data_IF_221226301961
#
_entry.id   IF_221226301961
#
_cell.length_a   1.000
_cell.length_b   1.000
_cell.length_c   1.000
_cell.angle_alpha   90.00
_cell.angle_beta   90.00
_cell.angle_gamma   90.00
#
_symmetry.space_group_name_H-M   'P 1'
#
loop_
_entity.id
_entity.type
_entity.pdbx_description
1 polymer ?
#
# COMPACT_ATOMS: atom_id res chain seq x y z
N UNK A 1 3.28 11.82 -10.01
CA UNK A 1 1.94 11.60 -9.54
C UNK A 1 1.30 10.52 -10.42
N UNK A 2 1.84 10.34 -11.97
CA UNK A 2 0.78 9.70 -12.49
C UNK A 2 1.49 7.45 -11.76
N UNK A 3 2.66 7.60 -11.80
CA UNK A 3 3.16 6.47 -10.68
C UNK A 3 2.23 6.03 -9.43
N UNK A 4 2.06 6.97 -8.96
CA UNK A 4 1.00 6.67 -8.01
C UNK A 4 -0.55 5.86 -8.57
N UNK A 5 -0.95 5.54 -9.45
CA UNK A 5 -1.93 5.59 -10.02
C UNK A 5 -1.77 4.08 -10.52
N UNK A 6 -0.57 3.37 -9.96
CA UNK A 6 0.05 2.12 -10.50
C UNK A 6 -0.96 1.26 -9.91
N UNK A 7 -1.49 0.19 -10.70
CA UNK A 7 -2.09 -1.23 -9.91
C UNK A 7 -1.79 -1.48 -9.18
N UNK A 8 -0.47 -1.78 -8.98
CA UNK A 8 0.16 -2.52 -7.37
C UNK A 8 -0.05 -1.34 -6.23
N UNK A 9 0.16 -0.28 -6.51
CA UNK A 9 -0.02 1.01 -5.52
C UNK A 9 -1.84 1.27 -5.25
N UNK A 10 -2.21 1.22 -6.17
CA UNK A 10 -3.85 1.32 -5.90
C UNK A 10 -4.83 0.20 -5.24
N UNK A 11 -3.64 -1.06 -5.62
CA UNK A 11 -4.30 -2.54 -5.01
C UNK A 11 -4.09 -2.35 -2.98
N UNK A 12 -2.73 -1.94 -3.18
CA UNK A 12 -1.87 -1.67 -1.40
C UNK A 12 -2.68 -1.18 -0.81
N UNK A 13 -3.21 0.49 -1.79
CA UNK A 13 -3.82 1.92 -0.66
C UNK A 13 -5.39 1.28 -0.41
N UNK A 14 -6.00 0.43 -1.27
CA UNK A 14 -7.05 -0.09 -1.47
C UNK A 14 -7.05 -1.04 0.03
N UNK A 15 -6.07 -2.24 -0.65
CA UNK A 15 -6.28 -2.70 0.89
C UNK A 15 -6.06 -1.99 2.40
N UNK A 16 -5.34 -1.27 2.45
CA UNK A 16 -4.77 -0.40 3.84
C UNK A 16 -5.75 0.73 4.04
N UNK A 17 -6.59 1.12 2.83
CA UNK A 17 -7.41 2.41 3.42
C UNK A 17 -8.82 1.43 3.97
N UNK A 18 -9.14 0.27 3.70
CA UNK A 18 -10.24 -0.44 4.27
C UNK A 18 -9.67 -0.96 5.36
N UNK A 19 -8.74 -0.24 6.29
CA UNK A 19 -9.03 -0.44 7.80
C UNK A 19 -9.37 0.72 8.62
N UNK A 20 -9.55 1.78 7.62
CA UNK A 20 -10.04 3.03 8.30
C UNK A 20 -11.47 3.49 7.80
N UNK A 21 -12.02 4.15 8.07
CA UNK A 21 -13.68 4.77 8.11
C UNK A 21 -13.63 6.09 8.05
N UNK A 22 -11.84 6.72 8.24
CA UNK A 22 -11.84 8.24 8.25
C UNK A 22 -10.61 8.79 7.18
N UNK A 23 -10.91 9.27 6.16
CA UNK A 23 -10.01 10.30 5.09
C UNK A 23 -8.93 10.59 5.60
N UNK A 24 -8.84 11.75 6.55
CA UNK A 24 -8.21 11.94 7.08
C UNK A 24 -7.03 11.35 7.51
N UNK A 25 -6.98 9.90 7.89
CA UNK A 25 -6.14 9.02 8.41
C UNK A 25 -5.62 8.00 7.33
N UNK A 26 -6.61 8.21 6.36
CA UNK A 26 -6.11 7.49 5.59
C UNK A 26 -4.98 7.99 4.22
N UNK A 27 -4.99 9.17 4.35
CA UNK A 27 -4.34 10.10 3.40
C UNK A 27 -3.07 10.26 4.49
N UNK A 28 -3.35 10.42 6.10
CA UNK A 28 -2.32 10.44 7.15
C UNK A 28 -0.96 9.44 6.13
N UNK A 29 -1.23 7.77 6.30
CA UNK A 29 -1.06 6.56 5.98
C UNK A 29 -0.58 6.42 4.83
N UNK A 30 -1.09 6.98 3.90
CA UNK A 30 -0.35 7.64 2.20
C UNK A 30 0.34 8.60 2.19
N UNK A 31 0.59 9.75 3.07
CA UNK A 31 1.77 10.35 2.73
C UNK A 31 2.77 9.46 3.94
N UNK A 32 2.69 8.89 4.55
CA UNK A 32 3.65 7.54 5.30
C UNK A 32 4.16 6.54 4.63
N UNK A 33 3.54 6.32 3.99
CA UNK A 33 3.82 4.93 2.76
C UNK A 33 4.56 5.64 1.57
N UNK A 34 3.95 7.32 1.41
CA UNK A 34 4.97 7.91 0.22
C UNK A 34 6.16 8.59 0.42
N UNK A 35 6.54 8.73 2.00
CA UNK A 35 7.53 8.72 2.78
C UNK A 35 8.65 7.72 2.36
N UNK A 36 7.89 6.56 2.89
CA UNK A 36 8.53 5.31 2.63
C UNK A 36 9.03 4.71 1.63
N UNK A 37 8.53 5.12 0.48
CA UNK A 37 9.02 4.67 -1.36
C UNK A 37 9.44 5.86 -1.51
N UNK A 38 9.62 6.99 -1.01
CA UNK A 38 10.97 8.09 -1.55
C UNK A 38 12.38 7.62 -1.04
N UNK A 39 12.15 7.51 -0.14
CA UNK A 39 13.63 7.17 0.64
C UNK A 39 14.27 6.03 -0.33
N UNK A 40 13.78 4.74 -0.42
CA UNK A 40 14.99 4.07 -1.38
C UNK A 40 15.28 4.42 -2.89
N UNK A 41 13.94 5.19 -3.50
CA UNK A 41 14.31 5.78 -4.86
C UNK A 41 15.56 7.05 -4.47
N UNK A 42 15.52 7.76 -3.74
CA UNK A 42 16.29 8.67 -3.23
C UNK A 42 17.63 8.36 -3.22
N UNK A 43 17.91 7.36 -2.39
CA UNK A 43 19.33 6.84 -1.97
C UNK A 43 19.79 5.79 -3.31
N UNK A 44 19.06 5.20 -3.69
CA UNK A 44 19.16 4.41 -4.75
C UNK A 44 19.59 4.98 -5.85
N UNK A 45 19.10 5.75 -6.18
CA UNK A 45 18.73 7.03 -7.25
C UNK A 45 20.39 7.57 -7.41
N UNK A 46 20.19 7.94 -5.99
CA UNK A 46 21.83 8.99 -6.03
C UNK A 46 23.00 8.07 -6.29
N UNK A 47 22.78 6.84 -5.78
CA UNK A 47 23.81 5.88 -5.86
C UNK A 47 24.11 5.76 -7.42
N UNK A 48 22.75 5.62 -8.43
CA UNK A 48 23.46 4.60 -9.46
C UNK A 48 23.41 6.23 -10.26
N UNK A 49 23.40 7.30 -9.78
CA UNK A 49 23.62 8.45 -10.62
C UNK A 49 25.03 8.72 -10.31
N UNK A 50 25.71 8.75 -9.32
CA UNK A 50 26.82 8.92 -9.15
C UNK A 50 27.99 7.74 -9.94
N UNK A 51 27.64 6.87 -9.23
CA UNK A 51 28.21 5.63 -9.91
C UNK A 51 28.24 5.03 -11.36
N UNK A 52 27.21 5.73 -12.11
CA UNK A 52 26.81 5.07 -13.41
C UNK A 52 26.36 3.62 -13.51
N UNK A 53 25.61 2.97 -12.74
CA UNK A 53 25.68 1.62 -12.61
C UNK A 53 24.18 1.50 -12.86
N UNK A 54 23.98 0.31 -13.56
CA UNK A 54 22.21 -0.10 -13.93
C UNK A 54 22.21 -1.16 -12.40
N UNK A 55 20.64 -1.05 -12.05
CA UNK A 55 20.69 -2.46 -11.56
C UNK A 55 20.07 -3.68 -12.27
N UNK A 56 21.16 -4.53 -12.15
CA UNK A 56 20.49 -5.60 -12.62
C UNK A 56 18.93 -6.32 -12.82
N UNK A 57 18.82 -6.72 -14.01
CA UNK A 57 17.45 -7.38 -13.97
C UNK A 57 16.81 -8.35 -13.15
N UNK A 58 17.76 -9.49 -12.56
CA UNK A 58 17.86 -10.22 -11.67
C UNK A 58 17.50 -9.81 -10.36
N UNK A 59 17.81 -8.52 -9.77
CA UNK A 59 17.96 -7.77 -8.94
C UNK A 59 16.55 -6.48 -8.93
N UNK A 60 16.01 -6.34 -10.22
CA UNK A 60 14.79 -5.59 -10.17
C UNK A 60 13.72 -6.37 -9.87
N UNK A 61 13.37 -7.75 -10.91
CA UNK A 61 12.73 -9.28 -10.85
C UNK A 61 12.42 -9.53 -8.80
N UNK A 62 13.59 -9.51 -8.66
CA UNK A 62 13.17 -10.18 -7.03
C UNK A 62 12.96 -8.99 -6.36
N UNK A 63 13.10 -7.60 -6.31
CA UNK A 63 12.48 -6.80 -5.47
C UNK A 63 10.84 -6.73 -5.98
N UNK A 64 10.51 -6.62 -7.58
CA UNK A 64 9.05 -6.88 -7.79
C UNK A 64 8.26 -8.10 -7.34
N UNK A 65 8.95 -8.97 -7.05
CA UNK A 65 8.89 -10.31 -6.16
C UNK A 65 7.96 -9.88 -4.72
N UNK A 66 9.30 -9.25 -4.43
CA UNK A 66 8.44 -8.59 -3.12
C UNK A 66 7.17 -8.35 -2.85
N UNK A 67 7.60 -7.32 -3.72
CA UNK A 67 6.02 -6.30 -3.90
C UNK A 67 4.56 -7.38 -4.35
N UNK A 68 4.85 -8.45 -4.96
CA UNK A 68 3.52 -9.44 -5.12
C UNK A 68 3.59 -10.15 -3.82
N UNK A 69 4.19 -10.43 -3.22
CA UNK A 69 4.27 -11.31 -2.02
C UNK A 69 3.62 -10.33 -0.61
N UNK A 70 4.00 -8.94 -0.78
CA UNK A 70 3.61 -7.97 0.24
C UNK A 70 2.58 -7.28 -0.03
N UNK A 71 1.15 -7.66 -1.45
CA UNK A 71 0.14 -7.13 -1.99
C UNK A 71 -0.37 -8.57 -1.83
N UNK A 72 -0.24 -9.90 -1.42
CA UNK A 72 -0.96 -11.44 -1.00
C UNK A 72 -1.41 -10.91 0.33
N UNK A 73 -0.06 -10.45 1.57
CA UNK A 73 -0.17 -10.53 2.59
C UNK A 73 -0.83 -9.33 2.80
N UNK A 74 -0.87 -7.95 2.23
CA UNK A 74 -1.87 -7.28 2.71
C UNK A 74 -3.07 -7.75 2.80
N UNK A 75 -3.60 -8.11 1.51
CA UNK A 75 -4.87 -8.91 1.08
C UNK A 75 -5.31 -10.04 2.08
N UNK A 76 -4.24 -10.65 2.60
CA UNK A 76 -4.60 -11.47 3.45
C UNK A 76 -4.96 -11.85 5.06
N UNK A 77 -4.14 -10.05 5.01
CA UNK A 77 -4.87 -9.29 6.28
C UNK A 77 -6.12 -8.64 6.62
N UNK A 78 -6.70 -8.19 5.23
CA UNK A 78 -7.85 -7.99 5.31
C UNK A 78 -9.06 -8.83 5.71
N UNK A 79 -8.35 -9.48 4.57
CA UNK A 79 -9.39 -10.58 4.94
C UNK A 79 -9.93 -11.69 6.17
N UNK A 80 -8.74 -11.46 6.77
CA UNK A 80 -8.42 -11.89 8.10
C UNK A 80 -9.58 -11.47 9.01
N UNK A 81 -9.20 -10.08 8.86
CA UNK A 81 -9.58 -8.59 10.06
C UNK A 81 -11.36 -8.49 9.57
N UNK A 82 -11.99 -9.27 8.54
CA UNK A 82 -13.04 -9.31 8.12
C UNK A 82 -13.76 -10.01 8.40
N UNK A 83 -13.12 -11.45 8.62
CA UNK A 83 -13.75 -13.03 9.22
C UNK A 83 -13.64 -12.69 10.71
N UNK A 84 -12.69 -11.99 11.38
CA UNK A 84 -12.47 -12.07 13.05
C UNK A 84 -13.91 -11.27 13.03
N UNK A 85 -14.28 -9.90 12.57
CA UNK A 85 -15.26 -9.21 13.05
C UNK A 85 -16.27 -9.81 12.54
N UNK A 86 -16.77 -10.54 12.13
CA UNK A 86 -17.83 -11.32 12.07
C UNK A 86 -18.14 -12.49 12.82
N UNK A 87 -17.18 -12.40 13.39
CA UNK A 87 -17.28 -14.10 14.51
C UNK A 87 -17.06 -13.17 16.34
N UNK A 88 -17.48 -11.92 16.40
CA UNK A 88 -17.77 -11.31 17.26
C UNK A 88 -19.14 -11.15 17.75
N UNK A 89 -20.40 -11.80 17.34
CA UNK A 89 -21.59 -11.93 17.76
C UNK A 89 -21.66 -11.84 18.94
N UNK A 90 -21.37 -11.73 20.78
CA UNK A 90 -21.76 -11.83 22.12
C UNK A 90 -23.59 -11.41 22.08
N UNK A 91 -24.51 -12.79 22.37
CA UNK A 91 -25.70 -12.50 22.93
C UNK A 91 -25.16 -12.40 24.36
N UNK A 92 -25.41 -11.16 25.07
CA UNK A 92 -25.76 -10.84 26.19
C UNK A 92 -27.30 -11.01 26.84
N UNK A 93 -27.53 -11.72 27.77
CA UNK A 93 -28.97 -11.58 28.79
C UNK A 93 -28.63 -10.60 29.90
N UNK A 94 -28.99 -9.53 29.90
CA UNK A 94 -29.16 -8.96 31.44
C UNK A 94 -30.51 -8.59 31.57
N UNK A 95 -31.17 -8.97 32.79
CA UNK A 95 -32.39 -8.64 33.76
C UNK A 95 -33.29 -9.07 32.38
N UNK A 96 -33.61 -10.19 32.05
CA UNK A 96 -34.40 -10.47 31.01
C UNK A 96 -35.28 -10.18 29.87
N UNK A 97 -34.11 -8.32 29.35
CA UNK A 97 -34.39 -8.25 28.21
C UNK A 97 -33.07 -8.70 27.34
N UNK A 98 -33.54 -9.49 26.03
CA UNK A 98 -32.58 -9.91 24.66
C UNK A 98 -32.53 -8.43 23.81
N UNK A 99 -31.20 -7.67 24.26
CA UNK A 99 -30.43 -6.82 23.60
C UNK A 99 -29.13 -6.82 22.54
N UNK A 100 -28.90 -6.47 21.62
CA UNK A 100 -27.79 -6.58 20.95
C UNK A 100 -27.15 -5.59 21.30
N UNK A 101 -26.11 -5.63 21.66
CA UNK A 101 -24.99 -4.61 22.03
C UNK A 101 -23.82 -4.64 20.95
N UNK A 102 -23.42 -3.12 20.02
CA UNK A 102 -22.21 -3.52 19.38
C UNK A 102 -20.77 -3.28 20.28
N UNK A 103 -20.57 -4.33 20.87
CA UNK A 103 -19.07 -3.74 21.31
C UNK A 103 -18.17 -4.39 20.49
N UNK A 104 -17.47 -3.48 19.84
CA UNK A 104 -15.82 -3.05 19.46
C UNK A 104 -15.11 -3.28 20.44
N UNK A 105 -14.35 -4.44 20.69
CA UNK A 105 -12.93 -4.03 21.14
C UNK A 105 -12.01 -3.92 20.82
N UNK A 106 -12.08 -2.38 20.21
CA UNK A 106 -10.69 -2.14 19.88
C UNK A 106 -9.60 -2.31 20.82
N UNK A 107 -8.76 -3.38 20.17
CA UNK A 107 -7.25 -3.49 20.95
C UNK A 107 -6.97 -2.43 20.69
N UNK A 108 -6.74 -1.60 21.62
CA UNK A 108 -6.03 0.11 21.24
C UNK A 108 -4.31 -0.14 21.03
N UNK A 109 -3.91 -0.39 20.17
CA UNK A 109 -2.75 -0.36 19.58
C UNK A 109 -2.40 0.94 18.67
N UNK A 110 -2.99 1.72 19.27
CA UNK A 110 -2.88 2.81 19.12
C UNK A 110 -0.93 3.59 17.81
N UNK A 111 -0.13 2.40 18.33
CA UNK A 111 1.22 2.79 18.19
C UNK A 111 2.02 2.36 17.15
N UNK A 112 1.54 1.40 16.44
CA UNK A 112 1.90 0.36 15.47
C UNK A 112 1.55 0.50 14.15
N UNK A 113 0.62 1.25 13.80
CA UNK A 113 0.49 1.16 11.78
C UNK A 113 1.61 2.27 11.22
N UNK A 114 2.05 3.31 12.00
CA UNK A 114 2.73 4.20 11.06
C UNK A 114 4.04 3.67 10.57
N UNK A 115 4.58 2.48 11.13
CA UNK A 115 6.01 1.78 11.02
C UNK A 115 5.20 1.30 10.10
N UNK A 116 4.35 0.32 9.94
CA UNK A 116 4.21 -0.67 8.62
C UNK A 116 3.56 0.09 7.31
N UNK A 117 3.14 1.20 7.31
CA UNK A 117 2.86 1.94 6.30
C UNK A 117 4.23 2.74 5.74
N UNK A 118 5.31 3.13 6.51
CA UNK A 118 6.66 3.41 5.76
C UNK A 118 7.15 2.44 4.78
N UNK A 119 7.19 0.75 6.27
CA UNK A 119 8.34 -0.30 5.89
C UNK A 119 7.55 -0.71 4.52
N UNK A 120 5.88 -0.66 3.89
CA UNK A 120 5.38 -1.29 2.54
C UNK A 120 5.85 -0.43 1.98
N UNK A 121 6.31 0.93 1.87
CA UNK A 121 6.72 2.23 0.91
C UNK A 121 7.81 1.93 0.58
N UNK A 122 8.83 1.65 1.57
CA UNK A 122 10.17 1.55 1.23
C UNK A 122 10.15 -0.18 0.55
N UNK A 123 9.57 -1.25 0.49
CA UNK A 123 9.44 -2.42 -0.26
C UNK A 123 9.04 -1.83 -1.75
N UNK A 124 8.39 -1.01 -2.05
CA UNK A 124 7.44 -0.58 -2.90
C UNK A 124 8.79 0.35 -4.03
N UNK A 125 9.20 1.26 -3.05
CA UNK A 125 10.18 2.37 -3.79
C UNK A 125 11.68 1.57 -3.79
N UNK A 126 11.95 0.53 -3.59
CA UNK A 126 12.77 -0.83 -3.88
C UNK A 126 12.29 -1.09 -5.44
N UNK A 127 11.35 -1.67 -5.31
CA UNK A 127 11.30 -2.15 -6.81
C UNK A 127 10.67 -0.78 -8.28
N UNK A 128 10.32 0.38 -7.75
CA UNK A 128 10.07 1.57 -8.77
C UNK A 128 12.16 1.78 -9.30
N UNK A 129 12.63 1.41 -7.91
CA UNK A 129 14.00 2.16 -8.39
C UNK A 129 14.66 1.82 -9.78
N UNK A 130 14.23 0.38 -9.94
CA UNK A 130 14.92 -0.18 -11.19
C UNK A 130 14.49 0.58 -12.49
N UNK A 131 13.19 1.11 -12.63
CA UNK A 131 12.53 1.83 -13.56
C UNK A 131 12.80 3.20 -13.65
N UNK A 132 13.32 3.62 -12.67
CA UNK A 132 13.66 4.85 -12.42
C UNK A 132 15.37 4.93 -12.69
N UNK A 133 16.00 3.79 -12.70
CA UNK A 133 17.34 3.48 -12.73
C UNK A 133 17.96 3.69 -14.25
N UNK A 134 16.70 3.37 -15.05
CA UNK A 134 16.94 3.18 -16.62
C UNK A 134 16.71 4.78 -17.09
N UNK A 135 15.53 5.16 -16.93
CA UNK A 135 15.27 6.25 -16.99
C UNK A 135 16.37 7.46 -16.62
N UNK A 136 16.96 7.50 -15.67
CA UNK A 136 18.10 8.50 -15.06
C UNK A 136 19.12 8.22 -15.97
N UNK A 137 19.51 7.20 -16.52
CA UNK A 137 20.78 7.23 -17.16
C UNK A 137 20.76 7.20 -18.61
N UNK A 138 19.35 7.18 -18.82
CA UNK A 138 19.16 7.29 -20.55
C UNK A 138 18.77 8.39 -21.12
N UNK A 139 18.45 9.58 -19.83
CA UNK A 139 18.05 10.75 -20.37
C UNK A 139 18.74 12.04 -19.70
N UNK A 140 19.36 11.15 -18.74
CA UNK A 140 19.91 12.81 -17.94
C UNK A 140 21.27 13.11 -17.91
N UNK A 141 21.82 13.77 -18.93
CA UNK A 141 22.97 14.23 -18.76
C UNK A 141 24.15 14.97 -17.89
N UNK A 142 23.58 15.28 -16.76
CA UNK A 142 24.36 15.84 -15.88
C UNK A 142 23.44 15.11 -14.04
N UNK A 143 24.67 15.17 -13.15
CA UNK A 143 23.95 14.82 -12.05
C UNK A 143 23.30 15.63 -11.65
N UNK A 144 23.43 16.92 -11.25
CA UNK A 144 22.65 18.03 -10.57
C UNK A 144 21.02 18.05 -11.34
N UNK A 145 21.00 17.54 -12.43
CA UNK A 145 19.33 17.61 -13.33
C UNK A 145 18.83 15.85 -12.85
N UNK A 146 19.74 14.75 -12.21
CA UNK A 146 19.66 13.49 -12.19
C UNK A 146 19.10 13.80 -10.60
N UNK A 147 19.48 14.46 -9.67
CA UNK A 147 19.37 15.04 -8.38
C UNK A 147 17.63 15.34 -8.23
N UNK A 148 17.60 16.66 -9.30
CA UNK A 148 16.61 17.26 -9.21
C UNK A 148 15.20 16.39 -9.81
N UNK A 149 15.25 15.44 -10.38
CA UNK A 149 14.24 14.67 -11.17
C UNK A 149 14.29 13.76 -9.96
N UNK A 150 15.18 13.27 -9.72
CA UNK A 150 15.00 12.09 -8.25
C UNK A 150 13.71 13.00 -7.04
N UNK A 151 14.11 14.26 -6.89
CA UNK A 151 13.58 14.91 -5.90
C UNK A 151 11.99 15.17 -6.45
N UNK A 152 11.89 15.25 -7.52
CA UNK A 152 10.65 16.02 -7.95
C UNK A 152 9.52 14.57 -8.40
N UNK A 153 10.50 13.71 -8.19
CA UNK A 153 9.49 12.39 -8.91
C UNK A 153 9.33 11.88 -7.40
N UNK A 154 9.89 11.86 -6.50
CA UNK A 154 10.01 11.34 -5.11
C UNK A 154 8.86 12.48 -4.24
N UNK A 155 8.97 13.60 -4.36
CA UNK A 155 7.77 14.73 -4.12
C UNK A 155 6.10 14.27 -4.62
N UNK A 156 6.34 14.01 -5.97
CA UNK A 156 5.06 13.99 -6.62
C UNK A 156 4.55 12.69 -6.60
N UNK A 157 5.59 11.70 -6.08
CA UNK A 157 4.68 10.51 -6.30
C UNK A 157 4.49 10.26 -4.53
N UNK A 158 4.96 11.05 -3.86
CA UNK A 158 3.97 11.11 -2.20
C UNK A 158 2.67 11.85 -2.22
N UNK A 159 3.24 13.07 -3.01
CA UNK A 159 1.36 13.88 -3.39
C UNK A 159 0.20 12.78 -4.04
N UNK A 160 0.93 12.17 -4.58
CA UNK A 160 0.11 10.93 -5.68
C UNK A 160 -0.79 10.24 -4.53
N UNK A 161 0.41 9.42 -3.80
CA UNK A 161 -0.37 8.50 -2.28
C UNK A 161 -0.96 9.26 -1.53
N UNK A 162 -0.90 10.53 -1.60
CA UNK A 162 -2.12 10.92 -0.60
C UNK A 162 -3.21 11.41 -0.88
N UNK A 163 -3.01 11.41 -2.39
CA UNK A 163 -4.17 12.14 -3.25
C UNK A 163 -5.22 11.06 -3.03
N UNK A 164 -4.44 9.69 -3.59
CA UNK A 164 -5.14 8.82 -4.53
C UNK A 164 -5.67 7.73 -2.98
N UNK A 165 -4.71 7.45 -1.46
CA UNK A 165 -5.51 7.06 -0.20
C UNK A 165 -6.57 8.07 0.37
N UNK A 166 -6.86 9.32 -0.10
CA UNK A 166 -7.83 9.92 0.32
C UNK A 166 -8.97 9.68 -0.29
N UNK A 167 -8.89 9.61 -1.54
CA UNK A 167 -10.12 9.48 -2.77
C UNK A 167 -10.71 7.82 -2.70
N UNK A 168 -9.78 6.92 -2.34
CA UNK A 168 -10.42 5.35 -2.33
C UNK A 168 -10.61 5.23 -0.84
N UNK A 169 -10.67 6.06 0.17
CA UNK A 169 -10.83 6.06 1.36
C UNK A 169 -12.36 6.01 1.41
N UNK A 170 -12.97 7.14 0.57
CA UNK A 170 -14.47 7.91 0.50
C UNK A 170 -15.47 6.73 0.41
N UNK A 171 -15.35 6.00 -0.39
CA UNK A 171 -16.69 4.30 0.47
C UNK A 171 -16.58 4.04 1.45
N UNK A 172 -15.29 3.43 1.84
CA UNK A 172 -15.29 3.47 3.27
C UNK A 172 -15.74 4.09 4.12
N UNK A 173 -15.36 5.40 4.01
CA UNK A 173 -15.89 6.62 5.06
C UNK A 173 -17.51 7.12 4.97
N UNK A 174 -17.50 7.28 3.73
CA UNK A 174 -19.21 7.91 3.50
C UNK A 174 -20.31 6.34 3.84
N UNK A 175 -20.11 5.18 3.71
CA UNK A 175 -21.17 4.07 3.66
C UNK A 175 -21.29 4.22 5.00
N UNK A 176 -22.61 4.50 5.38
CA UNK A 176 -22.93 4.21 7.44
C UNK A 176 -22.75 2.74 7.83
N UNK A 177 -22.11 2.90 8.98
CA UNK A 177 -22.27 1.63 9.61
C UNK A 177 -23.19 0.94 9.53
N UNK A 178 -24.60 1.38 9.17
CA UNK A 178 -25.79 0.82 9.13
C UNK A 178 -25.84 -0.51 7.81
N UNK A 179 -24.98 0.29 7.34
CA UNK A 179 -25.05 -0.96 5.83
C UNK A 179 -23.48 -1.93 5.90
N UNK A 180 -23.73 -2.91 6.86
CA UNK A 180 -22.58 -3.64 6.97
C UNK A 180 -22.38 -4.53 6.25
N UNK A 181 -23.13 -5.24 5.29
CA UNK A 181 -23.02 -5.94 4.10
C UNK A 181 -22.50 -5.26 3.39
N UNK A 182 -22.51 -4.08 2.70
CA UNK A 182 -21.52 -2.98 1.71
C UNK A 182 -20.31 -3.15 2.43
N UNK A 183 -20.39 -2.66 3.91
CA UNK A 183 -18.79 -2.62 3.40
C UNK A 183 -17.79 -3.91 4.11
N UNK A 184 -18.81 -4.98 4.72
CA UNK A 184 -17.93 -6.18 4.44
C UNK A 184 -17.23 -6.78 2.98
N UNK A 185 -18.43 -6.28 1.64
CA UNK A 185 -18.34 -6.34 0.34
C UNK A 185 -17.23 -5.42 0.05
N UNK A 186 -16.60 -4.56 -0.05
CA UNK A 186 -16.00 -3.56 -0.38
C UNK A 186 -14.80 -3.88 0.74
N UNK A 187 -14.50 -4.53 1.63
CA UNK A 187 -13.30 -4.87 2.44
C UNK A 187 -12.93 -6.34 1.80
N UNK A 188 -13.87 -7.19 1.06
CA UNK A 188 -13.45 -8.51 0.80
C UNK A 188 -12.72 -8.00 -0.20
N UNK A 189 -13.64 -7.20 -1.25
CA UNK A 189 -13.19 -7.04 -2.65
C UNK A 189 -11.86 -6.25 -2.94
N UNK A 190 -11.38 -5.14 -1.97
CA UNK A 190 -10.17 -4.69 -1.79
C UNK A 190 -9.44 -5.84 -1.62
N UNK A 191 -9.39 -6.63 -0.47
CA UNK A 191 -8.44 -7.86 0.06
C UNK A 191 -8.22 -8.59 -1.38
N UNK A 192 -8.92 -9.28 -1.87
CA UNK A 192 -8.87 -10.33 -2.85
C UNK A 192 -8.39 -9.68 -4.01
N UNK A 193 -8.44 -8.46 -4.55
CA UNK A 193 -8.12 -7.25 -5.86
C UNK A 193 -6.29 -7.63 -5.42
N UNK A 194 -6.01 -7.28 -4.53
CA UNK A 194 -4.58 -6.89 -3.88
C UNK A 194 -4.03 -8.42 -3.70
N UNK A 195 -4.61 -9.41 -3.17
CA UNK A 195 -4.21 -11.09 -3.17
C UNK A 195 -4.24 -11.47 -5.23
N UNK A 196 -4.75 -11.30 -5.82
CA UNK A 196 -4.91 -11.51 -7.59
C UNK A 196 -3.83 -10.92 -7.88
N UNK A 197 -3.91 -9.56 -7.79
CA UNK A 197 -2.61 -8.85 -8.18
C UNK A 197 -1.20 -9.47 -7.87
N UNK A 198 -0.99 -9.66 -6.60
CA UNK A 198 -0.03 -10.01 -5.98
C UNK A 198 0.55 -11.53 -6.23
N UNK A 199 -0.58 -12.10 -6.41
CA UNK A 199 -0.34 -13.36 -7.30
C UNK A 199 -0.15 -13.83 -8.82
N UNK A 200 -0.66 -12.71 -9.48
CA UNK A 200 -0.26 -12.60 -10.46
C UNK A 200 1.26 -11.86 -11.09
N UNK A 201 1.58 -10.55 -10.29
CA UNK A 201 2.97 -10.51 -10.26
C UNK A 201 4.32 -11.47 -9.76
N UNK A 202 3.96 -12.14 -8.82
CA UNK A 202 4.65 -13.65 -8.43
C UNK A 202 4.78 -14.31 -9.30
N UNK A 203 3.72 -14.66 -10.16
CA UNK A 203 3.68 -16.13 -11.19
C UNK A 203 4.26 -15.45 -12.68
N UNK A 204 4.28 -14.47 -13.07
CA UNK A 204 4.83 -13.37 -13.93
C UNK A 204 6.52 -13.34 -13.86
N UNK A 205 6.68 -12.67 -12.63
CA UNK A 205 8.26 -13.07 -12.60
C UNK A 205 9.07 -15.11 -11.87
N UNK A 206 8.38 -15.68 -11.61
CA UNK A 206 8.60 -16.81 -11.27
C UNK A 206 8.67 -17.78 -12.57
N UNK A 207 7.59 -17.31 -13.82
CA UNK A 207 8.23 -18.16 -15.12
C UNK A 207 9.49 -16.94 -15.92
N UNK A 208 9.69 -16.37 -15.74
CA UNK A 208 11.14 -15.10 -15.86
C UNK A 208 12.26 -15.87 -15.46
N UNK A 209 12.13 -15.87 -13.96
CA UNK A 209 13.55 -16.26 -13.35
C UNK A 209 13.71 -17.81 -13.57
N UNK A 210 12.97 -18.79 -13.74
CA UNK A 210 12.94 -20.57 -13.99
C UNK A 210 13.22 -20.50 -15.29
#
# INVERSE_FOLDING_TARGET
>A
IKHAFDADHVAAISAIASKYNSINKSSVDGMLWGIGHAIPLFFIGLIILIFKISIPQKMALSFEFLVGIMLILLGLNVLITVKKNKLHFHRHKHQGKEHLHFHSHKLANHHNHSHQSIFIGMIHGLAGSAALSLLVLTTLSSILSGVIYILLFGIGSMLGMILISGIISLPFALIPKKLERTQILLKTSAGLTSILLGSIIVYEIAIVIL
#
